data_IF_778914117070
#
_entry.id   IF_778914117070
#
_cell.length_a   1.000
_cell.length_b   1.000
_cell.length_c   1.000
_cell.angle_alpha   90.00
_cell.angle_beta   90.00
_cell.angle_gamma   90.00
#
_symmetry.space_group_name_H-M   'P 1'
#
loop_
_entity.id
_entity.type
_entity.pdbx_description
1 polymer ?
#
# COMPACT_ATOMS: atom_id res chain seq x y z
N UNK A 1 7.03 -16.27 15.02
CA UNK A 1 6.24 -16.22 13.72
C UNK A 1 5.94 -14.69 13.32
N UNK A 2 5.58 -14.39 12.65
CA UNK A 2 5.35 -12.80 11.98
C UNK A 2 3.69 -12.33 11.84
N UNK A 3 3.49 -11.24 12.11
CA UNK A 3 2.47 -10.55 12.23
C UNK A 3 2.30 -9.38 11.35
N UNK A 4 1.37 -9.58 10.27
CA UNK A 4 1.14 -8.62 9.17
C UNK A 4 0.40 -7.28 9.67
N UNK A 5 0.13 -6.07 10.32
CA UNK A 5 -0.81 -5.12 10.28
C UNK A 5 -1.07 -4.25 9.07
N UNK A 6 -1.92 -4.38 8.21
CA UNK A 6 -2.38 -3.67 7.20
C UNK A 6 -3.20 -2.63 7.85
N UNK A 7 -3.07 -1.40 7.29
CA UNK A 7 -3.45 0.10 7.38
C UNK A 7 -4.07 -0.44 5.72
N UNK A 8 -5.60 -0.47 6.42
CA UNK A 8 -6.87 -0.55 5.47
C UNK A 8 -6.83 1.03 4.44
N UNK A 9 -7.33 0.77 3.56
CA UNK A 9 -6.91 2.32 2.18
C UNK A 9 -8.75 2.67 2.57
N UNK A 10 -8.59 3.69 2.31
CA UNK A 10 -10.38 4.45 2.66
C UNK A 10 -10.36 5.26 1.80
N UNK A 11 -9.36 5.10 0.39
CA UNK A 11 -10.03 6.05 -0.67
C UNK A 11 -11.02 6.00 -1.55
N UNK A 12 -12.06 5.12 -1.16
CA UNK A 12 -13.65 4.59 -1.63
C UNK A 12 -14.54 5.19 -0.21
N UNK A 13 -13.87 5.67 0.44
CA UNK A 13 -14.89 6.13 1.80
C UNK A 13 -15.07 4.46 2.89
N UNK A 14 -14.47 3.82 2.81
CA UNK A 14 -14.99 2.28 3.57
C UNK A 14 -13.36 1.97 3.73
N UNK A 15 -13.49 1.28 4.56
CA UNK A 15 -12.05 0.35 4.14
C UNK A 15 -12.17 -1.11 3.47
N UNK A 16 -10.88 -0.68 2.93
CA UNK A 16 -9.96 -2.00 2.00
C UNK A 16 -9.29 -2.46 2.11
N UNK A 17 -9.06 -4.26 1.91
CA UNK A 17 -7.93 -4.80 2.77
C UNK A 17 -7.03 -4.99 1.11
N UNK A 18 -6.49 -4.14 0.15
CA UNK A 18 -5.67 -4.25 -0.92
C UNK A 18 -4.93 -5.38 -0.46
N UNK A 19 -3.66 -5.19 0.22
CA UNK A 19 -2.74 -6.51 0.79
C UNK A 19 -3.32 -7.70 1.03
N UNK A 20 -4.43 -7.76 2.03
CA UNK A 20 -4.88 -9.08 2.05
C UNK A 20 -5.06 -9.96 0.67
N UNK A 21 -5.69 -8.92 -0.31
CA UNK A 21 -5.76 -9.04 -1.42
C UNK A 21 -4.80 -10.14 -2.27
N UNK A 22 -3.93 -8.87 -2.44
CA UNK A 22 -2.83 -9.50 -2.98
C UNK A 22 -1.68 -10.60 -2.24
N UNK A 23 -1.85 -10.89 -1.02
CA UNK A 23 -1.07 -11.46 -0.29
C UNK A 23 -1.53 -12.57 0.25
N UNK A 24 -2.44 -12.98 0.58
CA UNK A 24 -3.21 -13.94 1.19
C UNK A 24 -3.19 -15.06 1.03
N UNK A 25 -2.91 -15.41 -0.09
CA UNK A 25 -2.11 -17.29 -0.12
C UNK A 25 -0.76 -16.80 0.01
N UNK A 26 -0.13 -16.58 0.54
CA UNK A 26 1.28 -16.04 0.58
C UNK A 26 1.34 -16.19 2.30
N UNK A 27 0.71 -15.48 2.51
CA UNK A 27 0.91 -14.77 4.07
C UNK A 27 0.43 -16.22 4.98
N UNK A 28 -0.93 -16.93 3.93
CA UNK A 28 -1.85 -18.54 5.01
C UNK A 28 -0.66 -19.31 4.93
N UNK A 29 -0.37 -19.55 3.39
CA UNK A 29 1.30 -20.61 3.47
C UNK A 29 2.22 -20.33 4.08
N UNK A 30 2.77 -19.64 4.71
CA UNK A 30 4.17 -19.10 5.13
C UNK A 30 3.28 -19.44 6.70
N UNK A 31 1.88 -19.38 7.41
CA UNK A 31 1.47 -19.68 8.46
C UNK A 31 1.75 -17.89 9.48
N UNK A 32 1.43 -17.15 8.64
CA UNK A 32 1.59 -15.59 9.04
C UNK A 32 -0.04 -15.39 9.48
N UNK A 33 -0.20 -14.31 10.57
CA UNK A 33 -0.81 -13.40 11.27
C UNK A 33 -0.98 -12.32 10.41
N UNK A 34 -2.56 -11.75 9.98
CA UNK A 34 -2.92 -10.67 9.21
C UNK A 34 -3.84 -10.22 10.17
N UNK A 35 -4.02 -8.80 10.24
CA UNK A 35 -4.64 -7.77 11.05
C UNK A 35 -5.07 -6.57 10.33
N UNK A 36 -5.75 -6.56 9.45
CA UNK A 36 -6.61 -5.60 9.11
C UNK A 36 -7.07 -4.45 9.75
N UNK A 37 -6.13 -3.14 9.51
CA UNK A 37 -6.82 -2.25 10.81
C UNK A 37 -7.26 -0.84 10.18
N UNK A 38 -8.89 -0.53 10.76
CA UNK A 38 -9.39 0.86 10.46
C UNK A 38 -8.82 1.67 11.63
N UNK A 39 -7.57 2.84 10.56
CA UNK A 39 -6.71 3.29 11.45
C UNK A 39 -7.30 4.75 11.33
N UNK A 40 -8.07 5.14 10.32
CA UNK A 40 -8.81 6.64 9.72
C UNK A 40 -10.17 6.75 10.06
N UNK A 41 -10.95 7.57 10.55
CA UNK A 41 -12.32 8.01 10.57
C UNK A 41 -12.83 7.83 9.14
N UNK A 42 -12.57 8.42 8.42
CA UNK A 42 -13.70 8.09 7.12
C UNK A 42 -13.60 6.47 6.94
N UNK A 43 -13.04 5.32 7.14
CA UNK A 43 -13.33 4.04 7.23
C UNK A 43 -14.08 3.50 8.27
N UNK A 44 -13.97 4.17 9.19
CA UNK A 44 -14.75 3.77 10.97
C UNK A 44 -16.36 4.51 10.09
N UNK A 45 -16.84 5.67 10.25
CA UNK A 45 -17.64 6.52 10.00
C UNK A 45 -18.31 7.28 8.67
N UNK A 46 -17.65 7.00 7.42
CA UNK A 46 -18.03 7.15 6.34
C UNK A 46 -17.59 8.68 6.50
N UNK A 47 -17.18 9.35 4.80
CA UNK A 47 -17.15 10.59 4.21
C UNK A 47 -16.95 10.81 3.10
N UNK A 48 -16.16 11.87 2.49
CA UNK A 48 -15.48 11.74 0.89
C UNK A 48 -15.13 10.68 0.71
N UNK A 49 -15.36 10.75 -0.50
CA UNK A 49 -14.73 9.75 -1.62
C UNK A 49 -13.30 10.33 -2.18
N UNK A 50 -12.73 9.56 -2.69
CA UNK A 50 -11.69 10.03 -3.32
C UNK A 50 -11.56 9.09 -4.76
N UNK A 51 -11.79 7.70 -4.58
CA UNK A 51 -12.66 7.09 -5.77
C UNK A 51 -13.92 6.67 -5.58
N UNK A 52 -14.79 6.88 -6.90
CA UNK A 52 -16.02 6.41 -7.18
C UNK A 52 -15.92 4.96 -7.71
N UNK A 53 -16.99 4.27 -7.26
CA UNK A 53 -16.98 2.87 -7.48
C UNK A 53 -18.33 3.10 -8.23
N UNK A 54 -18.27 2.45 -9.49
CA UNK A 54 -19.40 2.45 -10.27
C UNK A 54 -20.08 1.10 -9.39
N UNK A 55 -21.48 0.93 -9.65
CA UNK A 55 -22.29 0.02 -8.95
C UNK A 55 -22.23 -0.28 -7.51
N UNK A 56 -21.16 0.11 -6.90
CA UNK A 56 -21.10 0.54 -5.45
C UNK A 56 -21.54 1.57 -4.42
N UNK A 57 -22.68 2.26 -5.09
CA UNK A 57 -23.05 3.85 -4.55
C UNK A 57 -23.48 3.50 -3.20
N UNK A 58 -24.20 2.68 -2.70
CA UNK A 58 -24.79 2.49 -1.77
C UNK A 58 -23.94 2.06 -1.05
N UNK A 59 -22.47 2.09 -0.69
CA UNK A 59 -21.45 1.33 0.38
C UNK A 59 -20.90 2.66 0.47
N UNK A 60 -19.97 3.02 -0.94
CA UNK A 60 -18.59 3.94 -1.23
C UNK A 60 -19.68 5.26 -0.01
N UNK A 61 -18.52 5.50 0.60
CA UNK A 61 -18.53 6.64 1.79
C UNK A 61 -19.13 6.16 2.75
N UNK A 62 -19.80 4.96 3.24
CA UNK A 62 -20.42 5.22 4.28
C UNK A 62 -19.70 4.31 5.61
N UNK A 63 -18.51 3.93 5.64
CA UNK A 63 -18.08 3.26 7.16
C UNK A 63 -18.92 2.32 7.17
N UNK A 64 -17.84 1.91 8.44
CA UNK A 64 -17.86 0.51 9.08
C UNK A 64 -19.77 0.69 9.54
N UNK A 65 -19.83 1.27 10.23
CA UNK A 65 -20.95 2.14 11.38
C UNK A 65 -22.38 2.51 10.58
N UNK A 66 -22.41 2.67 9.35
CA UNK A 66 -23.53 3.05 8.35
C UNK A 66 -23.47 1.66 7.30
N UNK A 67 -22.67 0.65 7.10
CA UNK A 67 -22.42 -0.81 6.43
C UNK A 67 -23.15 -1.38 7.09
N UNK A 68 -22.79 -1.71 8.05
CA UNK A 68 -23.52 -2.81 9.05
C UNK A 68 -23.64 -2.33 10.58
N UNK A 69 -24.58 -0.92 10.94
CA UNK A 69 -25.04 -0.59 12.07
C UNK A 69 -25.07 -1.92 13.47
N UNK A 70 -25.71 -3.07 13.11
CA UNK A 70 -25.75 -3.97 14.43
C UNK A 70 -24.57 -4.57 14.26
N UNK A 71 -23.48 -4.81 13.67
CA UNK A 71 -21.99 -5.25 14.02
C UNK A 71 -21.24 -3.99 14.38
N UNK A 72 -21.66 -3.00 13.85
CA UNK A 72 -20.07 -1.44 13.97
C UNK A 72 -20.67 -0.13 14.56
N UNK A 73 -22.17 -0.32 14.63
CA UNK A 73 -22.76 1.08 15.06
C UNK A 73 -22.71 1.58 16.49
N UNK A 74 -21.41 0.77 17.57
CA UNK A 74 -21.12 1.41 18.68
C UNK A 74 -19.33 2.24 18.02
N UNK A 75 -19.11 1.87 17.00
CA UNK A 75 -17.42 2.44 17.28
C UNK A 75 -17.92 4.38 16.89
N UNK A 76 -17.23 4.24 17.68
CA UNK A 76 -16.40 5.55 17.33
C UNK A 76 -15.07 5.72 17.31
N UNK A 77 -14.39 6.88 16.13
CA UNK A 77 -13.26 7.06 16.08
C UNK A 77 -13.04 8.48 16.82
N UNK A 78 -11.99 8.23 17.30
CA UNK A 78 -11.58 9.81 17.71
C UNK A 78 -11.02 10.49 16.92
N UNK A 79 -10.98 10.69 15.49
CA UNK A 79 -10.32 11.77 14.95
C UNK A 79 -8.68 11.03 14.17
N UNK A 80 -9.02 11.58 13.17
CA UNK A 80 -7.35 11.16 11.80
C UNK A 80 -6.35 11.77 12.96
N UNK A 81 -6.78 12.79 13.78
CA UNK A 81 -5.15 12.74 14.38
C UNK A 81 -4.65 11.79 15.22
N UNK A 82 -5.44 10.73 15.63
CA UNK A 82 -4.78 9.93 16.19
C UNK A 82 -4.28 8.56 15.27
N UNK A 83 -4.53 9.00 13.97
CA UNK A 83 -4.95 7.49 13.00
C UNK A 83 -3.54 6.75 13.44
N UNK A 84 -2.27 7.54 13.42
CA UNK A 84 -0.41 6.98 13.99
C UNK A 84 -0.74 6.15 14.85
N UNK A 85 -1.15 7.20 16.31
CA UNK A 85 -1.33 6.65 17.44
C UNK A 85 -1.98 5.38 17.65
N UNK A 86 -2.89 5.05 17.32
CA UNK A 86 -4.13 3.97 16.45
C UNK A 86 -3.21 2.89 16.27
N UNK A 87 -2.70 3.02 14.96
CA UNK A 87 -1.62 2.12 14.50
C UNK A 87 -0.71 1.81 15.15
N UNK A 88 -0.04 2.60 15.91
CA UNK A 88 1.22 1.93 16.72
C UNK A 88 0.88 1.22 17.89
N UNK A 89 -0.28 1.74 18.77
CA UNK A 89 -0.82 0.97 20.11
C UNK A 89 -1.50 -0.25 19.51
N UNK A 90 -2.00 -0.42 18.50
CA UNK A 90 -2.42 -2.34 18.04
C UNK A 90 -0.99 -2.70 17.52
N UNK A 91 -0.04 -1.79 16.60
CA UNK A 91 1.25 -2.75 16.51
C UNK A 91 1.86 -3.22 18.23
N UNK A 92 1.71 -2.15 19.39
CA UNK A 92 2.52 -2.87 20.29
C UNK A 92 1.81 -4.07 21.08
N UNK A 93 0.00 -3.64 21.47
CA UNK A 93 -0.65 -4.52 21.62
C UNK A 93 -0.75 -6.53 21.26
N UNK A 94 -0.86 -6.55 19.59
CA UNK A 94 0.14 -7.11 18.76
C UNK A 94 1.24 -8.12 19.42
N UNK A 95 2.32 -7.28 19.60
CA UNK A 95 4.05 -7.90 19.84
C UNK A 95 3.54 -8.05 21.57
N UNK A 96 2.81 -7.85 22.41
CA UNK A 96 2.77 -7.91 23.61
C UNK A 96 1.90 -9.97 23.50
N UNK A 97 1.15 -10.38 22.04
CA UNK A 97 0.08 -11.09 21.96
C UNK A 97 -0.93 -11.08 22.33
N UNK A 98 -1.25 -9.50 22.24
CA UNK A 98 -2.94 -9.49 22.54
C UNK A 98 -4.03 -9.57 21.02
N UNK A 99 -5.04 -10.03 21.75
CA UNK A 99 -5.97 -10.39 20.37
C UNK A 99 -5.16 -11.53 19.25
N UNK A 100 -3.92 -12.38 19.59
CA UNK A 100 -3.92 -13.32 18.67
C UNK A 100 -3.68 -14.74 19.56
N UNK A 101 -4.96 -14.82 19.97
CA UNK A 101 -5.64 -16.38 20.95
C UNK A 101 -4.03 -17.08 21.28
N UNK A 102 -3.46 -16.45 22.05
CA UNK A 102 -1.87 -16.92 22.71
C UNK A 102 -0.67 -17.37 21.77
N UNK A 103 -0.43 -16.61 20.65
CA UNK A 103 0.48 -16.72 19.84
C UNK A 103 1.20 -15.76 19.92
N UNK A 104 2.54 -15.62 20.03
CA UNK A 104 3.55 -14.81 20.57
C UNK A 104 4.62 -14.56 18.85
N UNK A 105 4.38 -12.99 18.43
CA UNK A 105 4.92 -12.50 17.16
C UNK A 105 6.49 -12.31 17.38
N UNK A 106 7.13 -12.94 16.68
CA UNK A 106 8.94 -12.71 16.69
C UNK A 106 9.07 -11.26 15.97
N UNK A 107 7.83 -11.15 14.73
CA UNK A 107 7.82 -9.70 14.02
C UNK A 107 6.81 -9.34 13.54
N UNK A 108 6.74 -7.79 13.85
CA UNK A 108 5.42 -7.00 13.09
C UNK A 108 5.76 -6.09 12.48
N UNK A 109 5.14 -6.06 11.42
CA UNK A 109 5.75 -5.50 9.78
C UNK A 109 4.14 -4.66 9.38
N UNK A 110 4.42 -3.58 8.77
CA UNK A 110 3.39 -2.99 8.21
C UNK A 110 3.21 -2.78 7.12
N UNK A 111 2.00 -3.45 6.31
CA UNK A 111 2.21 -3.22 5.03
C UNK A 111 0.89 -2.15 4.46
N UNK A 112 0.63 -1.40 3.70
CA UNK A 112 -0.24 -0.83 3.07
C UNK A 112 -0.29 -0.31 1.61
N UNK A 113 -1.14 -0.58 0.94
CA UNK A 113 -1.33 0.04 -0.39
C UNK A 113 -1.93 1.33 -0.85
N UNK A 114 -1.75 2.11 -2.36
CA UNK A 114 -2.14 3.17 -2.74
C UNK A 114 -1.74 4.64 -1.81
N UNK A 115 -3.46 4.76 -0.97
CA UNK A 115 -3.45 5.39 0.22
C UNK A 115 -2.78 5.13 1.57
N UNK A 116 -2.59 4.51 2.10
CA UNK A 116 -2.20 3.63 2.78
C UNK A 116 -0.72 3.28 2.41
N UNK A 117 -0.16 3.45 1.73
CA UNK A 117 1.77 3.39 1.35
C UNK A 117 1.91 4.78 1.95
N UNK A 118 0.79 5.92 1.35
CA UNK A 118 1.25 7.16 1.70
C UNK A 118 1.76 7.68 3.07
N UNK A 119 0.29 6.91 3.90
CA UNK A 119 0.29 6.33 4.86
C UNK A 119 1.44 6.57 5.63
N UNK A 120 1.95 4.94 5.71
CA UNK A 120 2.98 4.43 6.05
C UNK A 120 4.31 5.44 5.10
N UNK A 121 4.58 5.77 4.63
CA UNK A 121 5.75 7.10 4.28
C UNK A 121 5.45 7.95 5.53
N UNK A 122 4.15 8.65 5.73
CA UNK A 122 4.13 9.36 7.29
C UNK A 122 4.83 8.70 8.12
N UNK A 123 4.30 7.71 8.42
CA UNK A 123 4.64 6.84 9.61
C UNK A 123 6.39 6.31 9.60
N UNK A 124 6.83 5.95 8.78
CA UNK A 124 7.80 5.36 8.63
C UNK A 124 9.07 7.28 9.00
N UNK A 125 8.79 7.83 8.37
CA UNK A 125 9.42 9.19 8.66
C UNK A 125 9.37 10.03 9.93
N UNK A 126 8.41 9.88 10.54
CA UNK A 126 8.18 10.70 11.43
C UNK A 126 8.05 9.99 13.01
N UNK A 127 6.61 9.00 12.72
CA UNK A 127 6.25 7.90 13.87
C UNK A 127 7.25 6.73 14.25
N UNK A 128 8.04 6.23 13.20
CA UNK A 128 8.73 5.31 13.87
C UNK A 128 10.04 5.42 14.49
N UNK A 129 11.00 6.67 13.72
CA UNK A 129 11.85 6.88 14.60
C UNK A 129 11.84 7.29 16.43
N UNK A 130 9.94 7.44 17.00
CA UNK A 130 9.99 7.78 18.02
C UNK A 130 9.14 6.69 19.00
N UNK A 131 8.71 5.68 18.19
CA UNK A 131 8.07 4.05 18.57
C UNK A 131 8.40 2.84 18.67
N UNK A 132 9.41 3.08 17.75
CA UNK A 132 10.07 1.53 16.94
C UNK A 132 9.33 1.12 16.58
N UNK A 133 7.83 0.72 16.41
CA UNK A 133 6.40 -0.58 16.77
C UNK A 133 6.69 -1.72 15.70
N UNK A 134 7.46 -1.12 14.47
CA UNK A 134 7.69 -2.31 13.22
C UNK A 134 9.09 -2.60 12.86
N UNK A 135 9.05 -3.70 12.47
CA UNK A 135 10.32 -4.12 11.97
C UNK A 135 10.77 -4.73 10.83
N UNK A 136 9.56 -3.64 10.10
CA UNK A 136 9.86 -3.47 8.54
C UNK A 136 8.54 -2.60 7.94
N UNK A 137 8.38 -2.39 6.98
CA UNK A 137 7.65 -1.79 5.91
C UNK A 137 7.18 -1.93 4.95
N UNK A 138 6.09 -2.29 3.97
CA UNK A 138 5.81 -3.11 2.78
C UNK A 138 5.08 -1.84 1.97
N UNK A 139 5.72 -0.88 1.75
CA UNK A 139 4.96 0.15 1.24
C UNK A 139 4.39 -0.13 -0.63
N UNK A 140 3.35 -1.02 -0.96
CA UNK A 140 2.71 -1.10 -2.61
C UNK A 140 2.44 0.44 -3.07
N UNK A 141 2.57 0.64 -4.29
CA UNK A 141 1.74 0.99 -4.54
C UNK A 141 1.39 2.78 -4.49
N UNK A 142 2.74 3.65 -3.97
CA UNK A 142 2.84 4.53 -3.23
C UNK A 142 2.57 6.08 -4.28
N UNK A 143 1.83 6.67 -3.74
CA UNK A 143 1.96 7.89 -4.68
C UNK A 143 3.83 8.65 -4.08
N UNK A 144 3.62 9.97 -4.88
CA UNK A 144 4.63 10.22 -4.85
C UNK A 144 4.79 10.94 -3.34
N UNK A 145 3.92 11.88 -2.83
CA UNK A 145 3.24 12.38 -1.47
C UNK A 145 3.24 11.66 -0.68
N UNK A 146 3.15 11.78 0.75
CA UNK A 146 2.63 11.24 2.07
C UNK A 146 1.78 11.72 2.49
N UNK A 147 0.71 10.86 3.84
CA UNK A 147 -0.34 11.60 4.15
C UNK A 147 -0.05 12.82 4.86
N UNK A 148 -0.34 13.94 5.10
CA UNK A 148 -0.34 14.63 5.86
C UNK A 148 -1.14 14.51 7.19
N UNK A 149 -0.31 14.37 7.91
CA UNK A 149 -0.16 14.79 9.79
C UNK A 149 -1.20 16.02 10.02
N UNK A 150 -2.81 15.60 10.75
CA UNK A 150 -3.57 16.60 10.87
C UNK A 150 -4.11 17.20 12.51
N UNK A 151 -4.28 18.15 13.06
CA UNK A 151 -4.57 18.39 14.22
C UNK A 151 -5.81 17.79 14.83
N UNK A 152 -6.42 18.37 15.64
CA UNK A 152 -7.25 17.67 16.41
C UNK A 152 -8.92 18.26 15.75
N UNK A 153 -9.66 17.21 15.20
CA UNK A 153 -11.00 17.99 14.93
C UNK A 153 -10.74 17.82 13.10
N UNK A 154 -9.24 18.06 12.89
CA UNK A 154 -9.63 17.51 11.38
C UNK A 154 -9.09 16.42 10.68
N UNK A 155 -9.73 16.10 9.72
CA UNK A 155 -9.68 14.58 8.64
C UNK A 155 -8.30 15.05 7.95
N UNK A 156 -7.48 13.90 7.61
CA UNK A 156 -6.88 13.54 6.34
C UNK A 156 -7.56 13.84 4.52
N UNK A 157 -7.40 14.86 4.65
CA UNK A 157 -8.02 14.83 3.35
C UNK A 157 -6.99 14.59 1.92
N UNK A 158 -7.29 13.38 1.76
CA UNK A 158 -6.13 12.38 0.46
C UNK A 158 -6.71 13.68 -1.01
N UNK A 159 -7.19 14.20 -1.07
CA UNK A 159 -7.23 15.06 -2.75
C UNK A 159 -6.30 16.34 -1.85
N UNK A 160 -6.30 17.08 -0.98
CA UNK A 160 -5.23 18.06 -0.43
C UNK A 160 -3.79 17.22 -0.63
N UNK A 161 -3.48 16.40 -1.15
CA UNK A 161 -2.12 15.67 -0.74
C UNK A 161 -1.75 15.76 -2.36
N UNK A 162 -2.63 15.51 -3.05
CA UNK A 162 -2.06 15.41 -4.56
C UNK A 162 -1.79 16.84 -4.88
N UNK A 163 -0.25 16.79 -5.62
CA UNK A 163 0.13 18.47 -5.90
C UNK A 163 1.45 18.92 -5.01
N UNK A 164 1.72 18.05 -3.57
CA UNK A 164 2.38 18.60 -2.71
C UNK A 164 3.86 18.25 -3.13
N UNK A 165 4.51 18.59 -2.00
CA UNK A 165 6.29 17.82 -2.54
C UNK A 165 6.18 16.64 -2.20
N UNK A 166 7.38 15.87 -3.39
CA UNK A 166 7.46 14.69 -3.19
C UNK A 166 8.06 14.51 -1.91
N UNK A 167 7.73 13.64 -1.23
CA UNK A 167 8.19 12.74 -0.14
C UNK A 167 9.10 11.32 -0.02
N UNK A 168 10.00 11.03 0.27
CA UNK A 168 11.16 10.11 0.05
C UNK A 168 11.07 9.37 1.26
N UNK A 169 11.64 8.34 1.53
CA UNK A 169 12.23 7.80 2.58
C UNK A 169 13.46 7.97 2.93
N UNK A 170 13.12 8.07 4.73
CA UNK A 170 14.03 8.59 5.32
C UNK A 170 15.57 7.32 4.86
N UNK A 171 16.21 7.26 4.78
CA UNK A 171 17.74 6.22 4.66
C UNK A 171 18.49 6.41 5.92
N UNK A 172 18.30 6.80 6.99
CA UNK A 172 18.95 6.98 8.16
C UNK A 172 18.07 5.90 9.64
N UNK A 173 17.09 5.12 9.15
CA UNK A 173 16.38 4.42 10.32
C UNK A 173 17.09 2.71 9.56
N UNK A 174 17.23 1.80 10.75
CA UNK A 174 17.72 0.71 10.83
C UNK A 174 16.51 -0.15 10.52
N UNK A 175 15.88 -0.20 9.66
CA UNK A 175 14.61 -1.11 9.72
C UNK A 175 14.03 -0.44 7.92
N UNK A 176 13.80 -2.20 7.78
CA UNK A 176 13.75 -2.43 6.16
C UNK A 176 12.67 -1.88 5.36
N UNK A 177 12.93 -1.21 4.39
CA UNK A 177 11.44 -0.91 3.70
C UNK A 177 11.59 -1.52 2.25
N UNK A 178 10.34 -2.16 1.92
CA UNK A 178 10.10 -2.35 0.44
C UNK A 178 9.10 -1.76 -0.15
N UNK A 179 9.32 -1.56 -1.19
CA UNK A 179 8.69 -0.10 -2.09
C UNK A 179 8.67 -1.07 -3.41
N UNK A 180 7.12 -1.73 -3.54
CA UNK A 180 6.99 -2.39 -4.78
C UNK A 180 5.68 -1.09 -5.63
N UNK A 181 5.54 -1.41 -7.26
CA UNK A 181 5.24 -0.21 -7.90
C UNK A 181 4.68 -0.75 -8.83
N UNK A 182 3.75 -0.90 -9.23
CA UNK A 182 3.09 -0.77 -11.09
C UNK A 182 3.70 -0.03 -11.55
N UNK A 183 3.52 -0.30 -13.17
CA UNK A 183 3.64 0.06 -13.97
C UNK A 183 3.02 1.54 -14.17
N UNK A 184 1.51 1.58 -14.20
CA UNK A 184 0.77 2.60 -13.55
C UNK A 184 1.00 3.67 -12.15
N UNK A 185 1.83 3.29 -11.35
CA UNK A 185 1.98 4.36 -10.28
C UNK A 185 3.23 5.17 -10.80
N UNK A 186 4.00 4.87 -11.58
CA UNK A 186 6.02 5.36 -12.00
C UNK A 186 5.28 7.02 -12.24
N UNK A 187 3.88 6.72 -13.38
CA UNK A 187 4.16 8.35 -13.68
C UNK A 187 2.67 9.03 -13.40
N UNK A 188 2.15 9.94 -13.90
CA UNK A 188 0.64 10.23 -14.42
C UNK A 188 0.10 10.91 -12.99
N UNK A 189 -0.82 10.90 -12.35
CA UNK A 189 -1.44 11.17 -10.72
C UNK A 189 -0.65 10.86 -9.83
N UNK A 190 0.15 9.83 -9.60
CA UNK A 190 0.88 8.97 -8.35
C UNK A 190 2.17 9.00 -8.56
N UNK A 191 2.92 9.23 -9.79
CA UNK A 191 4.63 10.41 -10.37
C UNK A 191 5.35 9.53 -9.43
N UNK A 192 5.18 7.97 -8.81
CA UNK A 192 5.97 7.97 -7.80
C UNK A 192 7.62 7.81 -8.19
N UNK A 193 7.74 7.80 -9.74
CA UNK A 193 9.43 8.44 -10.15
C UNK A 193 9.63 9.33 -9.48
N UNK A 194 9.13 10.39 -8.92
CA UNK A 194 9.59 11.37 -8.80
C UNK A 194 10.30 11.28 -6.91
N UNK A 195 9.63 10.02 -6.34
CA UNK A 195 10.81 9.65 -5.27
C UNK A 195 11.61 8.71 -5.21
N UNK A 196 11.90 8.06 -6.84
CA UNK A 196 12.97 7.12 -6.75
C UNK A 196 13.93 7.48 -5.42
N UNK A 197 14.56 6.29 -4.99
CA UNK A 197 15.69 6.25 -4.36
C UNK A 197 16.89 5.06 -4.86
N UNK A 198 18.02 5.47 -4.60
CA UNK A 198 18.75 3.91 -5.02
C UNK A 198 18.70 3.24 -4.22
N UNK A 199 18.87 1.54 -3.70
CA UNK A 199 18.82 0.38 -3.34
C UNK A 199 19.78 1.06 -2.34
N UNK A 200 19.54 0.88 -0.97
CA UNK A 200 20.48 0.73 0.24
C UNK A 200 20.42 -0.74 1.19
N UNK A 201 20.57 -0.31 2.29
CA UNK A 201 20.76 -1.10 3.33
C UNK A 201 19.30 -1.76 3.50
N UNK A 202 18.67 -0.90 3.93
CA UNK A 202 17.51 -1.18 4.53
C UNK A 202 16.22 0.07 3.60
N UNK A 203 16.60 -0.20 2.26
CA UNK A 203 15.77 -0.34 1.28
C UNK A 203 15.68 -0.43 0.10
N UNK A 204 14.77 -1.24 -0.58
CA UNK A 204 14.53 -1.98 -2.14
C UNK A 204 13.42 -0.85 -2.23
N UNK A 205 13.68 -0.63 -4.20
CA UNK A 205 12.44 -0.38 -4.97
C UNK A 205 12.18 -1.47 -6.11
N UNK A 206 11.30 -1.95 -6.32
CA UNK A 206 10.68 -3.04 -7.43
C UNK A 206 9.75 -2.24 -8.23
N UNK A 207 9.99 -1.99 -9.59
CA UNK A 207 8.63 -1.16 -10.48
C UNK A 207 8.25 -2.74 -11.15
N UNK A 208 7.17 -2.77 -11.76
CA UNK A 208 6.87 -4.33 -12.17
C UNK A 208 6.40 -3.57 -13.49
N UNK A 209 6.53 -3.50 -14.66
CA UNK A 209 6.14 -3.49 -15.82
C UNK A 209 4.87 -4.28 -15.83
N UNK A 210 3.83 -3.86 -17.41
CA UNK A 210 3.08 -4.64 -17.64
C UNK A 210 1.60 -4.36 -16.67
N UNK A 211 2.33 -3.64 -15.62
CA UNK A 211 0.99 -3.89 -14.11
C UNK A 211 0.41 -2.45 -14.00
N UNK A 212 -0.80 -2.63 -13.72
CA UNK A 212 -1.63 -1.22 -12.90
C UNK A 212 -1.69 -1.52 -11.84
N UNK A 213 -1.94 0.25 -10.97
CA UNK A 213 -2.72 0.37 -9.72
C UNK A 213 -3.40 -0.69 -8.97
N UNK A 214 -4.56 -0.41 -9.88
CA UNK A 214 -5.67 -1.55 -9.41
C UNK A 214 -5.88 -2.70 -10.87
N UNK A 215 -5.63 -3.79 -10.83
CA UNK A 215 -5.73 -5.06 -11.55
C UNK A 215 -7.15 -5.95 -11.69
N UNK A 216 -7.58 -6.38 -12.45
CA UNK A 216 -8.71 -7.12 -12.54
C UNK A 216 -9.16 -7.91 -11.23
N UNK A 217 -7.48 -8.27 -10.68
CA UNK A 217 -7.76 -9.37 -9.35
C UNK A 217 -8.39 -8.59 -8.30
N UNK A 218 -7.64 -7.17 -8.02
CA UNK A 218 -7.70 -6.03 -7.28
C UNK A 218 -9.22 -5.80 -7.19
N UNK A 219 -9.58 -5.35 -8.70
CA UNK A 219 -10.64 -5.16 -8.92
C UNK A 219 -12.17 -5.85 -8.99
N UNK A 220 -11.62 -7.27 -8.59
CA UNK A 220 -12.60 -8.06 -8.66
C UNK A 220 -13.64 -8.27 -9.85
N UNK A 221 -15.14 -8.45 -8.68
CA UNK A 221 -16.40 -8.81 -9.33
C UNK A 221 -17.07 -7.62 -10.47
N UNK A 222 -16.46 -6.23 -9.68
CA UNK A 222 -17.19 -4.89 -10.20
C UNK A 222 -16.55 -4.65 -11.61
N UNK A 223 -15.48 -5.60 -12.07
CA UNK A 223 -14.70 -4.83 -13.28
C UNK A 223 -15.60 -5.05 -14.58
N UNK A 224 -17.03 -5.77 -14.37
CA UNK A 224 -18.12 -5.83 -15.55
C UNK A 224 -18.63 -4.33 -15.55
N UNK A 225 -18.49 -3.64 -14.33
CA UNK A 225 -19.17 -2.07 -14.29
C UNK A 225 -18.39 -1.38 -14.36
N UNK A 226 -17.32 -1.15 -14.89
CA UNK A 226 -16.11 -0.02 -15.11
C UNK A 226 -16.29 -0.26 -16.65
N UNK A 227 -16.19 1.07 -16.94
CA UNK A 227 -16.04 1.20 -18.76
C UNK A 227 -14.63 2.33 -18.78
N UNK A 228 -13.74 2.00 -19.46
CA UNK A 228 -12.26 2.72 -19.36
C UNK A 228 -12.08 2.84 -20.86
N UNK A 229 -12.81 2.17 -21.60
CA UNK A 229 -12.73 2.43 -23.50
C UNK A 229 -12.06 1.44 -23.43
N UNK A 230 -10.99 0.52 -22.84
CA UNK A 230 -10.56 -0.73 -22.30
C UNK A 230 -10.41 -2.08 -21.88
N UNK A 231 -10.14 -2.85 -21.74
CA UNK A 231 -10.21 -4.43 -20.88
C UNK A 231 -9.06 -3.63 -20.07
N UNK A 232 -9.70 -3.58 -18.38
CA UNK A 232 -8.80 -3.37 -17.57
C UNK A 232 -7.62 -4.96 -17.66
N UNK A 233 -6.86 -3.99 -17.18
CA UNK A 233 -5.39 -4.87 -17.19
C UNK A 233 -5.40 -6.25 -16.15
N UNK A 234 -4.77 -7.03 -16.34
CA UNK A 234 -4.73 -8.53 -15.83
C UNK A 234 -3.75 -8.72 -15.35
N UNK A 235 -2.50 -7.96 -15.82
CA UNK A 235 -0.83 -8.30 -14.96
C UNK A 235 -0.83 -8.63 -14.14
N UNK A 236 0.09 -9.79 -13.89
CA UNK A 236 -0.24 -10.38 -12.52
C UNK A 236 0.88 -9.76 -11.07
N UNK A 237 0.21 -8.46 -10.94
CA UNK A 237 0.84 -7.92 -9.74
C UNK A 237 0.77 -8.59 -8.07
N UNK A 238 -0.05 -9.43 -8.43
CA UNK A 238 -0.45 -10.43 -7.22
C UNK A 238 0.92 -11.69 -6.94
N UNK A 239 1.80 -11.78 -8.48
CA UNK A 239 2.54 -12.71 -7.78
C UNK A 239 3.41 -12.04 -7.26
N UNK A 240 4.08 -10.35 -7.99
CA UNK A 240 4.89 -9.44 -7.54
C UNK A 240 5.07 -9.52 -5.97
N UNK A 241 3.77 -9.16 -5.75
CA UNK A 241 3.89 -8.80 -4.31
C UNK A 241 4.17 -10.02 -3.53
N UNK A 242 3.59 -10.95 -3.56
CA UNK A 242 3.96 -12.38 -2.83
C UNK A 242 5.75 -12.50 -3.37
N UNK A 243 5.93 -12.53 -4.29
CA UNK A 243 7.59 -12.48 -4.05
C UNK A 243 8.10 -11.14 -3.44
N UNK A 244 8.08 -10.01 -3.53
CA UNK A 244 8.07 -9.05 -2.96
C UNK A 244 8.13 -9.44 -1.53
N UNK A 245 7.47 -9.33 -0.92
CA UNK A 245 6.99 -9.58 0.39
C UNK A 245 7.20 -10.93 1.04
N UNK A 246 8.10 -12.43 0.32
CA UNK A 246 8.54 -13.06 0.56
C UNK A 246 10.24 -12.27 0.97
N UNK A 247 10.59 -12.27 -0.35
CA UNK A 247 11.97 -11.27 0.33
C UNK A 247 11.60 -10.60 1.44
N UNK A 248 11.31 -9.65 1.23
CA UNK A 248 11.14 -8.37 2.93
C UNK A 248 10.84 -8.98 4.11
N UNK A 249 9.74 -10.22 3.96
CA UNK A 249 9.94 -10.82 5.31
C UNK A 249 10.92 -11.34 5.87
N UNK A 250 11.58 -11.94 4.97
CA UNK A 250 12.96 -12.96 4.68
C UNK A 250 14.46 -11.53 5.62
N UNK A 251 14.05 -10.83 4.79
CA UNK A 251 15.01 -9.35 5.00
C UNK A 251 14.87 -9.12 6.64
N UNK A 252 13.69 -8.77 6.88
CA UNK A 252 13.03 -8.13 8.26
C UNK A 252 13.47 -9.51 9.28
N UNK A 253 13.41 -10.15 8.77
CA UNK A 253 14.27 -11.06 10.08
C UNK A 253 15.80 -11.14 9.88
N UNK A 254 16.17 -10.65 9.34
CA UNK A 254 18.13 -10.44 9.16
C UNK A 254 18.72 -11.26 8.34
N UNK A 255 17.71 -11.93 6.92
CA UNK A 255 18.64 -12.17 6.04
C UNK A 255 19.12 -11.34 4.72
N UNK A 256 19.33 -11.86 4.07
CA UNK A 256 19.86 -10.60 2.74
C UNK A 256 18.96 -10.12 2.56
N UNK A 257 19.35 -8.66 1.98
CA UNK A 257 18.15 -8.31 1.42
C UNK A 257 17.48 -8.51 -0.05
N UNK A 258 16.03 -8.28 -0.81
CA UNK A 258 15.98 -8.90 -2.04
C UNK A 258 16.66 -8.12 -2.57
N UNK A 259 17.23 -9.26 -4.07
CA UNK A 259 18.04 -8.39 -5.12
C UNK A 259 17.37 -7.46 -5.41
N UNK A 260 18.52 -6.06 -6.04
CA UNK A 260 18.38 -5.27 -6.50
C UNK A 260 17.19 -5.45 -7.94
N UNK A 261 16.18 -4.56 -8.52
CA UNK A 261 15.85 -4.79 -9.82
C UNK A 261 16.50 -3.57 -10.67
N UNK A 262 16.20 -4.02 -11.78
CA UNK A 262 16.16 -2.41 -12.56
C UNK A 262 14.82 -1.51 -12.83
N UNK A 263 14.78 -0.45 -12.92
CA UNK A 263 13.72 0.29 -12.82
C UNK A 263 12.85 0.69 -14.04
N UNK A 264 11.99 1.10 -14.07
CA UNK A 264 10.90 1.18 -15.86
C UNK A 264 11.84 2.45 -16.25
N UNK A 265 12.22 2.43 -17.25
CA UNK A 265 12.81 3.35 -18.46
C UNK A 265 11.81 4.68 -18.43
N UNK A 266 12.33 5.89 -18.23
CA UNK A 266 11.43 7.22 -18.69
C UNK A 266 12.20 7.83 -19.59
N UNK A 267 11.38 8.46 -20.45
CA UNK A 267 11.38 9.53 -21.94
C UNK A 267 12.51 10.57 -21.12
N UNK A 268 13.50 10.76 -21.43
CA UNK A 268 14.34 11.91 -20.90
C UNK A 268 13.85 13.37 -21.67
N UNK A 269 14.13 13.95 -20.81
CA UNK A 269 14.00 15.44 -21.50
C UNK A 269 12.42 15.84 -21.00
N UNK A 270 11.18 15.17 -20.93
CA UNK A 270 10.06 15.33 -21.07
C UNK A 270 9.59 15.96 -19.33
N UNK A 271 8.76 17.27 -19.99
CA UNK A 271 8.58 18.33 -18.77
C UNK A 271 7.82 17.48 -17.75
N UNK A 272 6.94 16.36 -18.37
CA UNK A 272 6.12 15.41 -17.30
C UNK A 272 6.71 14.06 -17.71
N UNK A 273 6.69 13.18 -16.70
CA UNK A 273 7.39 12.13 -16.67
C UNK A 273 6.57 10.82 -17.87
N UNK A 274 7.40 10.16 -18.82
CA UNK A 274 6.39 9.35 -19.63
C UNK A 274 7.53 8.29 -19.36
N UNK A 275 6.44 6.93 -19.70
CA UNK A 275 7.65 5.60 -19.62
C UNK A 275 7.78 5.59 -21.15
N UNK A 276 8.97 5.03 -21.25
CA UNK A 276 9.64 5.13 -22.64
C UNK A 276 9.49 3.16 -23.11
N UNK A 277 9.06 2.53 -23.97
CA UNK A 277 8.09 1.84 -24.75
C UNK A 277 8.95 1.35 -26.11
N UNK A 278 8.82 0.43 -26.34
CA UNK A 278 9.37 -0.41 -27.25
C UNK A 278 8.18 -0.20 -27.97
N UNK A 279 8.21 -1.34 -29.87
CA UNK A 279 7.68 -0.90 -30.69
C UNK A 279 5.99 -1.46 -30.51
N UNK A 280 6.17 -2.32 -29.68
CA UNK A 280 5.08 -3.04 -29.44
C UNK A 280 4.19 -2.41 -28.06
N UNK A 281 4.55 -1.27 -27.21
CA UNK A 281 3.91 -0.57 -27.09
C UNK A 281 3.95 -0.89 -25.10
N UNK A 282 5.23 -1.95 -25.28
CA UNK A 282 5.91 -2.56 -24.11
C UNK A 282 6.92 -1.60 -22.91
N UNK A 283 6.40 -1.25 -21.59
CA UNK A 283 7.30 -0.47 -21.10
C UNK A 283 8.98 -1.35 -20.85
N UNK A 284 10.07 -0.28 -21.19
CA UNK A 284 11.34 -0.90 -20.51
C UNK A 284 11.95 -0.90 -19.62
N UNK A 285 12.82 -1.88 -19.11
CA UNK A 285 12.85 -1.64 -17.59
C UNK A 285 12.31 -2.36 -16.79
N UNK A 286 12.30 -2.25 -15.48
CA UNK A 286 11.11 -2.66 -14.90
C UNK A 286 11.41 -4.23 -14.42
N UNK A 287 11.01 -4.93 -13.47
CA UNK A 287 10.61 -6.53 -13.43
C UNK A 287 9.36 -6.70 -14.26
N UNK A 288 10.04 -7.76 -15.12
CA UNK A 288 9.24 -8.37 -16.07
C UNK A 288 8.83 -9.77 -16.09
N UNK A 289 7.36 -10.18 -16.34
CA UNK A 289 6.50 -11.66 -15.48
C UNK A 289 6.56 -11.82 -17.11
N UNK A 290 6.45 -13.12 -16.90
CA UNK A 290 6.47 -14.08 -18.31
C UNK A 290 5.46 -13.71 -19.14
N UNK A 291 3.99 -13.10 -18.95
CA UNK A 291 2.97 -12.77 -19.69
C UNK A 291 3.45 -11.19 -20.47
N UNK A 292 4.28 -10.95 -19.76
CA UNK A 292 5.16 -9.08 -20.55
C UNK A 292 6.21 -9.67 -21.00
N UNK A 293 7.30 -11.06 -21.00
CA UNK A 293 8.32 -11.16 -21.73
C UNK A 293 7.74 -12.24 -22.98
N UNK A 294 6.66 -12.79 -22.90
CA UNK A 294 6.04 -14.29 -23.62
C UNK A 294 5.25 -14.18 -23.69
N UNK A 295 4.30 -13.09 -24.39
CA UNK A 295 2.95 -12.95 -24.58
C UNK A 295 2.46 -13.85 -25.62
N UNK A 296 1.39 -14.70 -25.05
CA UNK A 296 1.23 -15.69 -25.63
C UNK A 296 -0.21 -15.52 -26.49
#
# INVERSE_FOLDING_TARGET
GTVVIEWLNVSAGLDADPEWSNLQEELIREGHAWVGLSTQLIGVEGGPVLVSVPGAEGIVGQGLVNTDAVRYGSLEHPGDSYSFDIFTQVARAVREGDGLGGLEPQQVLAAGESQSAMALVTYHNGVQPLTGAFDGFFVHSRASMALPVVGPDEYADLASAFGSTPAKLRDDLDVPVMVLQSEGDVTGLLNSSATRQPDGENFRLWEVAGTAHADQRLVGDITALIDCGAPINDGPMHVAAKAAFHHFEAWARGQDPPPGAALIELVDDSPTPAIRRDDDGIALGGLRLAPVDVPI
#
